data_IF_510366937247
#
_entry.id   IF_510366937247
#
_cell.length_a   1.000
_cell.length_b   1.000
_cell.length_c   1.000
_cell.angle_alpha   90.00
_cell.angle_beta   90.00
_cell.angle_gamma   90.00
#
_symmetry.space_group_name_H-M   'P 1'
#
loop_
_entity.id
_entity.type
_entity.pdbx_description
1 polymer ?
#
# COMPACT_ATOMS: atom_id res chain seq x y z
N UNK A 1 14.26 4.16 -57.55
CA UNK A 1 12.77 3.49 -57.90
C UNK A 1 12.48 2.84 -57.01
N UNK A 2 11.35 2.72 -56.30
CA UNK A 2 10.53 2.48 -55.23
C UNK A 2 10.84 0.97 -55.34
N UNK A 3 10.61 0.44 -54.19
CA UNK A 3 10.14 -0.94 -54.14
C UNK A 3 9.60 -0.98 -52.43
N UNK A 4 8.71 -0.87 -51.95
CA UNK A 4 7.31 -1.79 -51.78
C UNK A 4 7.71 -2.16 -50.17
N UNK A 5 7.14 -1.99 -49.31
CA UNK A 5 6.66 -2.49 -47.88
C UNK A 5 6.32 -3.93 -47.69
N UNK A 6 7.11 -4.77 -46.39
CA UNK A 6 6.17 -5.81 -46.50
C UNK A 6 6.35 -5.57 -44.65
N UNK A 7 4.77 -5.02 -44.42
CA UNK A 7 4.37 -5.48 -43.33
C UNK A 7 4.06 -6.31 -42.56
N UNK A 8 4.89 -6.83 -41.66
CA UNK A 8 4.66 -7.88 -40.31
C UNK A 8 3.78 -7.75 -39.18
N UNK A 9 2.78 -7.54 -39.88
CA UNK A 9 1.65 -7.72 -38.38
C UNK A 9 2.16 -8.73 -37.59
N UNK A 10 2.62 -8.98 -36.67
CA UNK A 10 2.48 -9.89 -35.49
C UNK A 10 1.45 -9.57 -34.27
N UNK A 11 0.58 -10.48 -34.72
CA UNK A 11 -0.99 -10.73 -34.04
C UNK A 11 -0.43 -12.07 -32.38
N UNK A 12 -0.41 -11.67 -31.42
CA UNK A 12 -0.38 -12.89 -30.37
C UNK A 12 0.59 -12.36 -29.42
N UNK A 13 0.29 -12.36 -27.74
CA UNK A 13 -1.15 -13.35 -27.43
C UNK A 13 -1.64 -12.13 -26.29
N UNK A 14 -2.52 -11.82 -25.50
CA UNK A 14 -3.06 -11.46 -24.74
C UNK A 14 -3.16 -12.48 -23.31
N UNK A 15 -2.23 -13.20 -22.68
CA UNK A 15 -2.51 -14.11 -21.46
C UNK A 15 -3.46 -13.53 -20.84
N UNK A 16 -4.27 -13.38 -20.82
CA UNK A 16 -5.34 -13.29 -19.75
C UNK A 16 -5.67 -13.86 -18.24
N UNK A 17 -4.56 -14.02 -17.80
CA UNK A 17 -4.21 -14.80 -16.50
C UNK A 17 -4.70 -14.05 -15.64
N UNK A 18 -6.28 -14.31 -15.59
CA UNK A 18 -7.16 -13.40 -14.65
C UNK A 18 -7.08 -15.16 -13.15
N UNK A 19 -5.89 -14.94 -12.47
CA UNK A 19 -5.47 -15.33 -11.08
C UNK A 19 -6.40 -14.39 -10.71
N UNK A 20 -7.39 -15.27 -9.69
CA UNK A 20 -8.04 -14.60 -8.61
C UNK A 20 -7.17 -13.34 -7.84
N UNK A 21 -7.74 -12.12 -7.71
CA UNK A 21 -6.70 -10.65 -7.55
C UNK A 21 -6.79 -10.88 -6.09
N UNK A 22 -5.47 -11.74 -6.10
CA UNK A 22 -4.82 -11.70 -4.72
C UNK A 22 -4.86 -10.05 -4.20
N UNK A 23 -5.48 -9.73 -2.95
CA UNK A 23 -4.89 -8.63 -1.74
C UNK A 23 -3.56 -7.82 -2.32
N UNK A 24 -3.70 -7.07 -3.39
CA UNK A 24 -2.31 -6.80 -3.69
C UNK A 24 -1.79 -5.44 -3.49
N UNK A 25 -0.76 -5.54 -2.78
CA UNK A 25 0.19 -4.12 -2.67
C UNK A 25 0.11 -3.80 -4.22
N UNK A 26 -0.34 -2.41 -4.15
CA UNK A 26 0.20 -1.99 -6.49
C UNK A 26 1.28 -1.30 -5.80
N UNK A 27 2.09 -1.63 -6.31
CA UNK A 27 3.21 -0.77 -6.44
C UNK A 27 3.17 1.07 -6.85
N UNK A 28 2.36 0.97 -8.18
CA UNK A 28 2.00 2.55 -8.01
C UNK A 28 1.41 3.37 -6.85
N UNK A 29 0.78 2.73 -6.03
CA UNK A 29 0.42 3.24 -4.90
C UNK A 29 1.10 3.91 -3.95
N UNK A 30 2.65 2.71 -3.96
CA UNK A 30 4.22 3.00 -3.00
C UNK A 30 4.89 3.99 -3.32
N UNK A 31 4.94 3.99 -4.62
CA UNK A 31 4.90 4.99 -5.39
C UNK A 31 5.33 6.48 -5.58
N UNK A 32 3.85 6.62 -5.48
CA UNK A 32 2.69 8.01 -5.44
C UNK A 32 3.27 8.41 -4.26
N UNK A 33 4.20 8.07 -2.82
CA UNK A 33 3.95 8.80 -1.56
C UNK A 33 5.58 9.23 -1.92
N UNK A 34 6.94 8.46 -2.62
CA UNK A 34 8.42 9.06 -2.58
C UNK A 34 8.27 10.80 -2.97
N UNK A 35 8.58 11.13 -2.37
CA UNK A 35 9.20 12.75 -2.20
C UNK A 35 7.44 13.67 -1.81
N UNK A 36 6.92 12.85 -1.48
CA UNK A 36 5.54 13.34 -0.53
C UNK A 36 6.23 14.31 0.71
N UNK A 37 5.20 15.36 0.99
CA UNK A 37 5.91 16.10 2.48
C UNK A 37 5.17 15.33 3.29
N UNK A 38 5.76 14.34 4.65
CA UNK A 38 5.14 14.44 5.81
C UNK A 38 4.03 14.66 6.27
N UNK A 39 3.44 15.84 6.45
CA UNK A 39 2.06 16.60 6.74
C UNK A 39 1.12 16.30 5.48
N UNK A 40 1.47 15.46 4.22
CA UNK A 40 0.49 14.60 3.75
C UNK A 40 0.64 13.23 3.81
N UNK A 41 0.68 12.83 5.06
CA UNK A 41 0.34 11.50 5.97
C UNK A 41 -0.50 12.05 7.20
N UNK A 42 0.11 13.18 7.84
CA UNK A 42 -0.41 13.68 8.92
C UNK A 42 -1.97 14.15 9.01
N UNK A 43 -1.98 14.67 7.84
CA UNK A 43 -3.67 15.04 7.27
C UNK A 43 -4.62 14.06 6.08
N UNK A 44 -3.89 12.68 6.10
CA UNK A 44 -4.03 11.76 5.01
C UNK A 44 -5.76 11.16 5.66
N UNK A 45 -6.91 11.23 5.57
CA UNK A 45 -8.19 10.64 5.60
C UNK A 45 -7.93 8.71 6.28
N UNK A 46 -7.22 8.28 5.61
CA UNK A 46 -7.42 7.22 5.75
C UNK A 46 -6.29 6.96 7.33
N UNK A 47 -4.86 7.23 6.93
CA UNK A 47 -4.19 7.13 7.85
C UNK A 47 -4.03 7.99 9.57
N UNK A 48 -4.84 9.01 9.40
CA UNK A 48 -5.54 9.73 10.70
C UNK A 48 -6.26 8.89 11.27
N UNK A 49 -7.36 7.92 11.04
CA UNK A 49 -7.87 7.17 11.75
C UNK A 49 -7.38 5.93 12.16
N UNK A 50 -5.83 5.56 11.86
CA UNK A 50 -5.03 4.39 12.39
C UNK A 50 -4.25 4.58 13.23
N UNK A 51 -3.92 3.62 14.20
CA UNK A 51 -3.20 3.98 15.70
C UNK A 51 -1.32 3.71 14.57
N UNK A 52 -1.07 5.13 15.26
CA UNK A 52 0.56 5.56 14.72
C UNK A 52 1.73 5.09 15.61
N UNK A 53 2.38 4.36 15.68
CA UNK A 53 3.74 4.91 16.18
C UNK A 53 4.89 5.31 15.33
N UNK A 54 5.69 5.46 15.87
CA UNK A 54 6.88 6.31 14.98
C UNK A 54 7.98 5.95 16.15
N UNK A 55 9.42 5.94 15.45
CA UNK A 55 10.88 5.87 15.69
C UNK A 55 11.66 6.42 14.87
N UNK A 56 12.93 6.88 15.25
CA UNK A 56 13.99 7.71 14.57
C UNK A 56 15.64 6.51 14.62
N UNK A 57 16.29 6.49 13.84
CA UNK A 57 17.19 5.67 13.35
C UNK A 57 18.50 6.71 13.92
N UNK A 58 19.36 5.91 14.00
CA UNK A 58 20.58 6.90 14.02
C UNK A 58 20.86 7.53 13.27
N UNK A 59 20.96 7.11 12.25
CA UNK A 59 21.14 8.20 10.90
C UNK A 59 20.15 9.26 10.19
N UNK A 60 19.09 9.50 11.27
CA UNK A 60 17.72 10.35 11.12
C UNK A 60 16.56 9.85 10.11
N UNK A 61 16.58 8.64 9.96
CA UNK A 61 15.45 8.14 9.53
C UNK A 61 14.28 8.31 10.20
N UNK A 62 13.01 8.85 10.19
CA UNK A 62 12.11 8.68 11.39
C UNK A 62 11.14 7.57 10.33
N UNK A 63 10.71 6.60 11.01
CA UNK A 63 10.02 5.57 10.45
C UNK A 63 8.56 6.06 11.01
N UNK A 64 7.38 6.26 10.68
CA UNK A 64 5.86 5.78 11.13
C UNK A 64 5.24 4.70 10.80
N UNK A 65 4.51 3.97 11.74
CA UNK A 65 3.91 2.80 11.49
C UNK A 65 2.58 3.25 11.51
N UNK A 66 1.58 3.37 10.72
CA UNK A 66 -0.06 3.46 10.25
C UNK A 66 -0.59 1.96 10.66
N UNK A 67 -0.77 1.16 11.62
CA UNK A 67 -1.26 -0.18 12.06
C UNK A 67 -2.71 -0.22 11.97
N UNK A 68 -3.33 -1.08 10.35
CA UNK A 68 -4.44 -1.66 10.71
C UNK A 68 -4.72 -2.58 11.16
N UNK A 69 -5.13 -2.99 12.37
CA UNK A 69 -5.32 -4.09 12.96
C UNK A 69 -6.96 -4.93 12.81
N UNK A 70 -7.23 -6.01 12.40
CA UNK A 70 -8.40 -6.82 12.49
C UNK A 70 -8.11 -7.64 13.33
N UNK A 71 -9.09 -7.81 14.49
CA UNK A 71 -8.75 -8.96 15.58
C UNK A 71 -10.47 -9.75 15.36
N UNK A 72 -10.26 -10.74 15.36
CA UNK A 72 -11.28 -11.47 15.62
C UNK A 72 -11.03 -13.29 16.23
N UNK A 73 -12.44 -12.98 16.81
CA UNK A 73 -12.26 -14.71 17.96
C UNK A 73 -13.18 -15.94 16.62
N UNK A 74 -12.12 -17.30 16.15
CA UNK A 74 -13.02 -17.91 15.27
C UNK A 74 -13.68 -19.22 16.71
N UNK A 75 -14.45 -19.83 16.37
CA UNK A 75 -15.20 -20.64 17.44
C UNK A 75 -15.50 -22.13 16.64
N UNK A 76 -15.37 -23.18 16.97
CA UNK A 76 -15.41 -24.63 16.13
C UNK A 76 -15.71 -25.38 17.34
N UNK A 77 -16.81 -26.54 16.84
CA UNK A 77 -16.99 -27.21 18.04
C UNK A 77 -18.49 -27.38 17.70
N UNK A 78 -19.44 -27.92 19.27
CA UNK A 78 -20.63 -28.11 19.47
C UNK A 78 -20.59 -26.85 20.66
N UNK A 79 -22.27 -26.73 21.01
CA UNK A 79 -22.80 -25.41 22.11
C UNK A 79 -21.89 -25.93 23.19
N UNK A 80 -21.56 -27.54 23.79
CA UNK A 80 -21.15 -27.70 24.85
C UNK A 80 -19.55 -28.14 24.90
N UNK A 81 -19.34 -28.13 23.84
CA UNK A 81 -17.45 -28.24 23.33
C UNK A 81 -16.90 -26.93 22.32
N UNK A 82 -16.95 -26.15 22.62
CA UNK A 82 -16.56 -25.52 21.54
C UNK A 82 -15.04 -24.62 22.07
N UNK A 83 -14.12 -24.91 21.10
CA UNK A 83 -12.16 -24.58 20.95
C UNK A 83 -12.59 -23.12 20.21
N UNK A 84 -12.13 -22.20 21.17
CA UNK A 84 -12.14 -20.59 20.12
C UNK A 84 -10.21 -20.43 20.19
N UNK A 85 -9.98 -19.89 19.23
CA UNK A 85 -8.66 -19.58 18.82
C UNK A 85 -9.18 -18.09 18.35
N UNK A 86 -8.43 -16.72 19.20
CA UNK A 86 -8.24 -15.62 18.56
C UNK A 86 -7.12 -15.35 17.19
N UNK A 87 -7.73 -14.58 16.46
CA UNK A 87 -6.87 -14.64 15.47
C UNK A 87 -6.88 -13.06 15.04
N UNK A 88 -5.38 -12.37 14.83
CA UNK A 88 -5.45 -11.28 13.88
C UNK A 88 -4.60 -11.05 13.00
N UNK A 89 -5.20 -10.17 12.01
CA UNK A 89 -4.71 -9.79 10.98
C UNK A 89 -4.56 -8.35 10.63
N UNK A 90 -3.26 -7.91 10.99
CA UNK A 90 -2.89 -6.79 10.67
C UNK A 90 -1.54 -6.56 9.25
N UNK A 91 -1.95 -5.57 9.17
CA UNK A 91 -1.84 -4.41 8.32
C UNK A 91 -0.54 -3.28 8.66
N UNK A 92 0.77 -3.55 8.67
CA UNK A 92 1.38 -2.40 8.96
C UNK A 92 1.94 -1.82 7.70
N UNK A 93 1.57 -0.53 8.14
CA UNK A 93 1.32 0.96 6.93
C UNK A 93 2.92 1.84 7.13
N UNK A 94 4.08 1.06 6.77
CA UNK A 94 5.20 1.79 7.42
C UNK A 94 6.33 2.82 6.06
N UNK A 95 6.20 4.22 6.74
CA UNK A 95 6.67 5.08 5.94
C UNK A 95 7.97 5.46 6.27
N UNK A 96 9.33 5.14 5.40
CA UNK A 96 9.89 5.85 5.62
C UNK A 96 10.21 7.48 5.69
N UNK A 97 10.74 8.32 6.56
CA UNK A 97 10.96 9.91 5.89
C UNK A 97 12.13 10.18 6.37
N UNK A 98 12.88 11.08 5.57
CA UNK A 98 13.65 12.00 5.60
C UNK A 98 13.37 13.31 5.67
N UNK A 99 14.19 14.39 6.13
CA UNK A 99 14.00 16.11 6.22
C UNK A 99 12.43 16.01 5.89
N UNK A 100 11.49 15.85 6.32
CA UNK A 100 10.45 15.86 6.75
C UNK A 100 9.51 15.32 5.21
N UNK A 101 10.31 14.38 4.23
CA UNK A 101 9.75 13.98 3.11
C UNK A 101 9.78 12.50 3.26
N UNK A 102 8.79 11.76 2.66
CA UNK A 102 8.54 10.19 2.52
C UNK A 102 9.31 10.08 1.37
N UNK A 103 10.60 9.24 2.05
CA UNK A 103 11.49 8.57 1.00
C UNK A 103 11.25 6.96 0.28
N UNK A 104 10.49 6.23 1.49
CA UNK A 104 9.48 5.01 1.11
C UNK A 104 8.56 4.78 1.76
N UNK A 105 7.16 4.18 1.39
CA UNK A 105 6.28 3.50 1.69
C UNK A 105 6.20 1.52 1.62
N UNK A 106 6.82 1.17 2.45
CA UNK A 106 7.16 -0.35 2.84
C UNK A 106 5.95 -1.25 3.57
N UNK A 107 4.47 -1.18 3.20
CA UNK A 107 3.68 -2.00 3.70
C UNK A 107 4.32 -3.43 4.08
N UNK A 108 3.53 -4.02 5.10
CA UNK A 108 4.11 -5.86 5.84
C UNK A 108 2.63 -6.42 6.42
N UNK A 109 2.98 -7.34 6.30
CA UNK A 109 1.48 -8.24 6.89
C UNK A 109 0.56 -8.28 5.81
N UNK A 110 -0.55 -8.59 6.44
CA UNK A 110 -1.56 -8.44 5.44
C UNK A 110 -2.70 -7.12 4.72
N UNK A 111 -1.56 -6.32 3.77
CA UNK A 111 -2.14 -5.22 3.17
C UNK A 111 -2.46 -5.33 2.19
N UNK A 112 -3.40 -4.15 1.89
CA UNK A 112 -4.14 -4.14 0.71
C UNK A 112 -4.35 -2.90 0.04
N UNK A 113 -3.74 -2.52 -1.19
CA UNK A 113 -3.61 -1.35 -1.24
C UNK A 113 -4.21 -1.18 -3.08
N UNK A 114 -5.52 0.44 -2.57
CA UNK A 114 -5.86 0.90 -3.96
C UNK A 114 -6.26 2.60 -3.74
N UNK A 115 -6.99 3.25 -4.75
CA UNK A 115 -6.65 4.71 -4.76
C UNK A 115 -7.05 5.43 -3.72
N UNK A 116 -7.54 4.69 -2.54
CA UNK A 116 -7.87 5.45 -1.94
C UNK A 116 -6.49 5.70 -0.77
N UNK A 117 -5.45 5.11 -0.69
CA UNK A 117 -4.00 4.85 0.10
C UNK A 117 -3.24 6.17 -0.88
N UNK A 118 -3.67 6.49 -1.47
CA UNK A 118 -2.71 7.20 -2.36
C UNK A 118 -2.78 8.62 -1.88
N UNK A 119 -1.85 9.47 -2.23
CA UNK A 119 -1.70 10.92 -1.55
C UNK A 119 -2.72 11.70 -1.90
N UNK A 120 -3.47 12.31 -1.26
CA UNK A 120 -5.36 13.32 -1.38
C UNK A 120 -4.94 14.19 -2.28
N UNK A 121 -5.07 14.64 -3.12
CA UNK A 121 -5.07 15.61 -4.30
C UNK A 121 -4.80 16.98 -4.25
N UNK A 122 -4.59 17.40 -3.03
CA UNK A 122 -4.40 18.97 -2.35
C UNK A 122 -3.00 18.80 -2.34
N UNK A 123 -2.02 17.73 -2.03
CA UNK A 123 -0.70 17.32 -2.08
C UNK A 123 -0.30 17.39 -3.65
N UNK A 124 -1.13 16.51 -4.39
CA UNK A 124 -0.50 16.62 -6.31
C UNK A 124 -0.61 17.96 -6.60
N UNK A 125 -1.14 18.61 -6.32
CA UNK A 125 -1.28 20.00 -7.07
C UNK A 125 0.26 20.87 -6.63
N UNK A 126 0.38 20.47 -5.22
CA UNK A 126 1.53 21.30 -4.70
C UNK A 126 3.26 20.53 -5.06
N UNK A 127 3.14 19.43 -5.60
CA UNK A 127 3.89 18.89 -6.16
C UNK A 127 4.64 19.32 -7.78
N UNK A 128 3.62 19.54 -8.40
CA UNK A 128 3.78 19.78 -10.28
C UNK A 128 4.34 21.19 -10.29
N UNK A 129 4.76 22.38 -8.94
CA UNK A 129 5.36 23.37 -9.38
C UNK A 129 6.66 23.33 -9.35
#
# INVERSE_FOLDING_TARGET
MRAFQIAATALGISVLAACAAVPSVRQADLDSWKGMPVEALDTHSLFATMRMTTRTTASGVEVRNYSNEQKGTYCSGSAFNASCVDSSVTCNNLFYIKNGMVVEYAPTGQCMTNDTVRPERRYLSLTKQ
#
